data_IF_432860579278
#
_entry.id   IF_432860579278
#
_cell.length_a   1.000
_cell.length_b   1.000
_cell.length_c   1.000
_cell.angle_alpha   90.00
_cell.angle_beta   90.00
_cell.angle_gamma   90.00
#
_symmetry.space_group_name_H-M   'P 1'
#
loop_
_entity.id
_entity.type
_entity.pdbx_description
1 polymer ?
#
# COMPACT_ATOMS: atom_id res chain seq x y z
N UNK A 1 -59.36 47.88 -19.02
CA UNK A 1 -58.83 47.48 -17.88
C UNK A 1 -57.62 46.17 -17.86
N UNK A 2 -56.37 46.79 -17.63
CA UNK A 2 -55.53 45.83 -18.02
C UNK A 2 -55.04 45.38 -17.28
N UNK A 3 -55.07 43.62 -16.99
CA UNK A 3 -54.39 43.37 -16.08
C UNK A 3 -52.89 42.60 -16.66
N UNK A 4 -51.50 43.06 -16.18
CA UNK A 4 -50.49 42.45 -16.64
C UNK A 4 -50.19 41.76 -15.48
N UNK A 5 -50.32 40.38 -16.17
CA UNK A 5 -49.64 39.07 -15.26
C UNK A 5 -48.32 39.06 -15.68
N UNK A 6 -47.60 39.02 -14.66
CA UNK A 6 -46.01 39.22 -14.47
C UNK A 6 -45.89 37.64 -13.75
N UNK A 7 -44.88 37.15 -15.23
CA UNK A 7 -44.89 35.88 -15.18
C UNK A 7 -43.50 35.63 -14.55
N UNK A 8 -43.11 35.36 -13.15
CA UNK A 8 -41.63 35.33 -13.03
C UNK A 8 -40.96 33.83 -13.02
N UNK A 9 -40.11 34.16 -13.83
CA UNK A 9 -39.66 32.77 -14.19
C UNK A 9 -38.64 32.67 -13.08
N UNK A 10 -38.96 31.59 -12.27
CA UNK A 10 -37.93 31.09 -11.05
C UNK A 10 -37.16 30.79 -11.42
N UNK A 11 -35.46 31.04 -12.17
CA UNK A 11 -35.07 29.50 -12.65
C UNK A 11 -34.17 28.95 -11.90
N UNK A 12 -34.55 27.69 -11.80
CA UNK A 12 -34.03 27.10 -10.39
C UNK A 12 -32.60 26.00 -11.01
N UNK A 13 -31.90 26.81 -11.01
CA UNK A 13 -30.12 26.55 -10.94
C UNK A 13 -30.19 25.22 -10.28
N UNK A 14 -30.14 23.96 -10.22
CA UNK A 14 -30.07 22.87 -10.19
C UNK A 14 -28.61 22.64 -10.39
N UNK A 15 -27.53 22.94 -9.13
CA UNK A 15 -26.60 22.64 -9.24
C UNK A 15 -26.20 21.16 -8.70
N UNK A 16 -25.75 20.68 -9.67
CA UNK A 16 -25.12 19.22 -9.72
C UNK A 16 -24.13 19.35 -8.60
N UNK A 17 -24.52 19.14 -7.32
CA UNK A 17 -23.13 19.00 -6.52
C UNK A 17 -23.12 17.13 -6.65
N UNK A 18 -21.81 16.89 -7.55
CA UNK A 18 -21.38 15.39 -7.40
C UNK A 18 -20.60 15.40 -5.98
N UNK A 19 -20.73 14.56 -5.61
CA UNK A 19 -20.14 13.91 -4.31
C UNK A 19 -18.75 13.14 -5.04
N UNK A 20 -17.66 14.16 -4.94
CA UNK A 20 -16.37 13.20 -5.11
C UNK A 20 -16.37 12.33 -4.12
N UNK A 21 -17.00 11.09 -4.60
CA UNK A 21 -16.69 9.80 -3.92
C UNK A 21 -15.13 9.25 -3.60
N UNK A 22 -14.82 10.14 -2.78
CA UNK A 22 -13.49 10.04 -1.75
C UNK A 22 -13.98 9.23 -0.86
N UNK A 23 -14.00 7.72 -1.39
CA UNK A 23 -14.39 6.74 -0.46
C UNK A 23 -12.98 6.28 0.21
N UNK A 24 -12.30 6.42 0.24
CA UNK A 24 -10.83 6.12 0.86
C UNK A 24 -11.41 6.24 2.30
N UNK A 25 -11.53 5.01 3.26
CA UNK A 25 -11.60 4.86 4.61
C UNK A 25 -10.25 5.99 5.34
N UNK A 26 -10.77 6.76 6.14
CA UNK A 26 -9.76 7.87 6.52
C UNK A 26 -9.07 7.28 7.61
N UNK A 27 -9.10 5.78 7.50
CA UNK A 27 -7.97 4.94 8.54
C UNK A 27 -6.71 4.07 7.63
N UNK A 28 -7.11 4.18 6.31
CA UNK A 28 -6.01 3.67 5.42
C UNK A 28 -5.12 4.26 4.93
N UNK A 29 -3.68 4.13 5.13
CA UNK A 29 -2.36 4.80 4.62
C UNK A 29 -2.09 4.35 3.70
N UNK A 30 -1.00 4.41 2.85
CA UNK A 30 -0.33 4.26 1.93
C UNK A 30 1.47 4.42 2.24
N UNK A 31 2.21 3.47 2.21
CA UNK A 31 3.69 3.15 2.53
C UNK A 31 4.01 2.93 1.39
N UNK A 32 5.52 3.05 1.13
CA UNK A 32 6.47 2.49 0.03
C UNK A 32 7.76 1.94 1.00
N UNK A 33 7.68 0.90 0.54
CA UNK A 33 9.31 0.77 1.33
C UNK A 33 10.37 0.20 0.58
N UNK A 34 11.70 0.65 0.89
CA UNK A 34 12.54 0.10 -0.05
C UNK A 34 13.14 -1.41 0.45
N UNK A 35 13.05 -2.41 -0.73
CA UNK A 35 13.74 -3.54 -0.71
C UNK A 35 15.13 -3.58 -1.66
N UNK A 36 16.26 -3.53 -0.51
CA UNK A 36 17.40 -2.89 -1.39
C UNK A 36 18.30 -4.98 -1.60
N UNK A 37 17.24 -5.71 -0.87
CA UNK A 37 17.62 -7.21 -1.13
C UNK A 37 16.62 -8.39 -1.76
N UNK A 38 15.80 -7.43 -2.17
CA UNK A 38 14.67 -8.40 -3.21
C UNK A 38 14.98 -8.81 -4.38
N UNK A 39 15.33 -9.54 -5.60
CA UNK A 39 15.99 -9.55 -6.73
C UNK A 39 15.23 -10.41 -7.57
N UNK A 40 14.13 -11.47 -7.12
CA UNK A 40 13.64 -12.47 -8.49
C UNK A 40 11.78 -11.91 -7.76
N UNK A 41 10.97 -12.45 -8.90
CA UNK A 41 9.82 -13.06 -8.49
C UNK A 41 9.37 -14.03 -7.38
N UNK A 42 10.46 -14.67 -6.98
CA UNK A 42 10.03 -15.71 -5.83
C UNK A 42 10.40 -14.77 -4.21
N UNK A 43 11.40 -13.72 -4.34
CA UNK A 43 10.85 -12.71 -3.51
C UNK A 43 9.99 -12.11 -3.68
N UNK A 44 9.19 -11.41 -4.22
CA UNK A 44 8.42 -10.53 -4.88
C UNK A 44 7.20 -11.12 -3.84
N UNK A 45 6.97 -12.67 -4.47
CA UNK A 45 5.40 -13.42 -3.97
C UNK A 45 5.81 -13.95 -2.30
N UNK A 46 7.46 -14.18 -1.98
CA UNK A 46 7.72 -14.13 -0.52
C UNK A 46 7.08 -13.25 0.76
N UNK A 47 8.19 -11.81 0.17
CA UNK A 47 7.05 -10.66 0.64
C UNK A 47 5.65 -9.96 0.38
N UNK A 48 5.02 -10.24 -0.32
CA UNK A 48 3.93 -9.98 -0.49
C UNK A 48 2.94 -10.90 0.07
N UNK A 49 3.09 -12.27 0.44
CA UNK A 49 2.09 -13.44 0.57
C UNK A 49 2.43 -12.90 2.18
N UNK A 50 3.71 -12.60 3.09
CA UNK A 50 4.11 -11.84 4.26
C UNK A 50 3.31 -11.08 4.92
N UNK A 51 3.27 -9.59 4.07
CA UNK A 51 2.42 -8.52 4.67
C UNK A 51 1.41 -9.07 4.49
N UNK A 52 0.49 -9.63 3.53
CA UNK A 52 -1.19 -9.63 3.02
C UNK A 52 -1.58 -10.55 4.24
N UNK A 53 -0.56 -11.57 4.80
CA UNK A 53 -1.14 -12.40 5.91
C UNK A 53 -1.25 -11.69 7.15
N UNK A 54 -1.05 -9.99 7.65
CA UNK A 54 -1.03 -9.45 8.65
C UNK A 54 -2.30 -8.79 8.53
N UNK A 55 -2.98 -9.11 9.54
CA UNK A 55 -4.62 -7.95 9.93
C UNK A 55 -4.16 -6.69 9.60
N UNK A 56 -4.91 -6.30 9.25
CA UNK A 56 -4.67 -4.68 8.82
C UNK A 56 -4.07 -3.94 7.19
N UNK A 57 -2.88 -5.13 6.71
CA UNK A 57 -2.71 -4.85 5.49
C UNK A 57 -3.92 -5.35 4.35
N UNK A 58 -4.18 -4.11 3.73
CA UNK A 58 -5.36 -4.29 2.46
C UNK A 58 -4.67 -4.44 1.26
N UNK A 59 -3.55 -4.51 0.88
CA UNK A 59 -2.68 -4.40 -0.51
C UNK A 59 -1.04 -4.66 -0.02
N UNK A 60 -0.06 -5.53 -0.64
CA UNK A 60 1.03 -5.45 -0.70
C UNK A 60 1.34 -5.70 -2.28
N UNK A 61 1.90 -4.38 -2.93
CA UNK A 61 2.99 -4.78 -4.19
C UNK A 61 4.19 -4.48 -4.17
N UNK A 62 5.01 -4.96 -4.31
CA UNK A 62 6.36 -5.47 -4.99
C UNK A 62 6.56 -5.04 -6.41
N UNK A 63 7.41 -3.90 -6.46
CA UNK A 63 8.31 -3.14 -7.77
C UNK A 63 9.46 -3.65 -7.86
N UNK A 64 9.97 -4.71 -8.54
CA UNK A 64 11.52 -5.03 -8.49
C UNK A 64 11.78 -3.93 -9.22
N UNK A 65 11.72 -3.16 -10.29
CA UNK A 65 12.24 -2.33 -10.64
C UNK A 65 13.19 -1.38 -10.05
N UNK A 66 12.33 -0.81 -8.87
CA UNK A 66 12.31 0.18 -8.02
C UNK A 66 12.98 -0.29 -6.69
N UNK A 67 13.34 -1.51 -6.11
CA UNK A 67 13.38 -1.96 -5.27
C UNK A 67 12.62 -1.51 -4.26
N UNK A 68 11.24 -1.75 -4.44
CA UNK A 68 10.33 -1.24 -3.75
C UNK A 68 9.30 -2.19 -3.41
N UNK A 69 8.15 -2.18 -2.27
CA UNK A 69 7.00 -2.23 -1.82
C UNK A 69 6.10 -1.48 -1.16
N UNK A 70 4.77 -1.61 -2.23
CA UNK A 70 3.91 -0.61 -1.88
C UNK A 70 2.95 -1.00 -1.08
N UNK A 71 2.82 -0.55 0.43
CA UNK A 71 1.18 -1.17 0.89
C UNK A 71 0.72 0.05 1.42
N UNK A 72 -0.65 -0.67 1.31
CA UNK A 72 -2.46 0.12 1.90
C UNK A 72 -2.42 -0.75 3.13
N UNK A 73 -2.43 -0.02 4.03
CA UNK A 73 -2.88 -0.81 5.76
C UNK A 73 -3.28 -0.01 6.42
N UNK A 74 -3.85 -0.32 7.14
CA UNK A 74 -4.88 0.43 8.68
C UNK A 74 -4.00 0.92 9.32
N UNK A 75 -4.07 2.10 9.86
CA UNK A 75 -3.10 2.66 10.96
C UNK A 75 -3.62 2.54 12.32
N UNK A 76 -4.84 2.22 12.53
CA UNK A 76 -5.48 1.99 13.67
C UNK A 76 -5.09 0.35 13.79
N UNK A 77 -4.22 -0.62 13.17
CA UNK A 77 -4.13 -1.49 13.41
C UNK A 77 -2.50 -1.97 13.31
N UNK A 78 -1.72 -1.05 12.36
CA UNK A 78 -0.55 -1.01 11.95
C UNK A 78 0.06 0.03 11.86
N UNK A 79 1.79 -0.05 12.26
CA UNK A 79 2.26 1.39 11.76
C UNK A 79 3.41 1.27 10.58
N UNK A 80 4.17 1.57 10.23
CA UNK A 80 5.62 1.25 9.25
C UNK A 80 6.50 0.27 9.63
N UNK A 81 6.71 0.46 11.18
CA UNK A 81 7.66 -0.24 11.92
C UNK A 81 7.24 -1.91 12.22
N UNK A 82 5.37 -2.01 12.13
CA UNK A 82 5.28 -3.43 12.39
C UNK A 82 5.40 -4.28 10.49
N UNK A 83 5.17 -3.39 9.84
CA UNK A 83 5.13 -3.58 8.31
C UNK A 83 6.61 -3.80 7.78
N UNK A 84 7.83 -3.18 8.58
CA UNK A 84 9.25 -2.96 8.20
C UNK A 84 9.64 -4.54 8.91
N UNK A 85 9.62 -4.78 10.02
CA UNK A 85 9.80 -6.52 10.59
C UNK A 85 9.04 -7.43 10.42
N UNK A 86 7.71 -7.56 9.45
CA UNK A 86 7.08 -8.51 9.09
C UNK A 86 8.14 -8.40 7.67
N UNK A 87 8.29 -7.96 7.05
CA UNK A 87 9.33 -7.98 5.67
C UNK A 87 10.62 -8.72 6.64
N UNK A 88 11.33 -7.88 7.29
CA UNK A 88 12.24 -8.45 8.15
C UNK A 88 12.15 -9.86 8.21
N UNK A 89 11.28 -10.39 9.01
CA UNK A 89 11.11 -11.75 9.29
C UNK A 89 10.86 -12.69 8.18
N UNK A 90 10.80 -12.27 6.86
CA UNK A 90 10.54 -12.83 5.25
C UNK A 90 12.08 -13.27 5.06
N UNK A 91 12.94 -12.83 5.74
CA UNK A 91 14.12 -12.99 5.51
C UNK A 91 15.16 -11.50 4.25
N UNK A 92 14.08 -10.95 4.29
CA UNK A 92 14.47 -9.38 3.48
C UNK A 92 14.43 -8.32 4.34
N UNK A 93 15.79 -7.29 3.72
CA UNK A 93 15.81 -6.17 4.50
C UNK A 93 14.37 -5.15 3.85
N UNK A 94 14.16 -3.74 4.76
CA UNK A 94 13.51 -3.54 4.90
C UNK A 94 14.18 -2.06 5.28
N UNK A 95 14.10 -1.74 4.03
CA UNK A 95 14.69 -0.29 4.44
C UNK A 95 15.63 -0.03 5.38
N UNK A 96 16.14 -0.02 6.51
CA UNK A 96 17.45 0.23 7.55
C UNK A 96 16.96 -0.95 8.04
N UNK A 97 15.96 -1.67 8.67
CA UNK A 97 15.89 -2.83 9.14
C UNK A 97 16.58 -4.11 8.86
N UNK A 98 17.40 -4.39 9.20
CA UNK A 98 18.05 -5.92 8.23
C UNK A 98 17.38 -6.62 8.44
N UNK A 99 17.37 -7.68 7.69
CA UNK A 99 16.66 -9.25 7.74
C UNK A 99 17.18 -10.26 8.37
N UNK A 100 16.16 -10.79 9.30
CA UNK A 100 16.53 -11.79 10.51
C UNK A 100 16.90 -12.72 9.19
N UNK A 101 18.21 -13.16 10.30
CA UNK A 101 19.66 -14.01 9.84
C UNK A 101 18.57 -15.46 9.88
N UNK A 102 18.12 -15.66 10.58
CA UNK A 102 16.98 -17.08 10.18
C UNK A 102 16.53 -17.40 8.97
N UNK A 103 15.62 -16.11 8.92
CA UNK A 103 14.80 -16.52 8.21
C UNK A 103 15.65 -16.41 6.73
N UNK A 104 16.82 -15.16 6.33
CA UNK A 104 17.72 -15.30 5.35
C UNK A 104 18.25 -16.80 5.25
N UNK A 105 18.65 -17.13 6.18
CA UNK A 105 19.36 -18.62 5.59
C UNK A 105 18.55 -19.55 5.09
N UNK A 106 17.72 -19.28 5.12
CA UNK A 106 16.46 -20.49 4.81
C UNK A 106 16.00 -20.01 3.27
N UNK A 107 16.05 -18.96 2.60
CA UNK A 107 15.75 -18.47 1.65
C UNK A 107 16.40 -19.68 0.45
N UNK A 108 15.60 -19.55 -0.73
CA UNK A 108 16.28 -20.40 -2.04
C UNK A 108 17.52 -19.55 -2.09
N UNK A 109 18.63 -20.33 -2.90
CA UNK A 109 19.93 -19.84 -3.20
C UNK A 109 19.53 -18.20 -4.50
N UNK A 110 18.75 -18.35 -5.12
CA UNK A 110 18.48 -17.25 -6.12
C UNK A 110 17.61 -15.75 -5.40
N UNK A 111 17.43 -16.15 -3.97
CA UNK A 111 16.70 -14.99 -3.40
C UNK A 111 18.02 -14.51 -2.23
N UNK A 112 19.38 -14.87 -1.92
CA UNK A 112 20.40 -14.79 -1.80
C UNK A 112 20.93 -13.66 -2.21
N UNK A 113 21.78 -12.93 -1.37
CA UNK A 113 22.65 -12.20 -2.14
C UNK A 113 23.87 -12.43 -3.30
N UNK A 114 23.93 -12.01 -3.94
CA UNK A 114 25.21 -12.58 -4.79
C UNK A 114 26.73 -13.07 -4.27
N UNK A 115 26.81 -12.57 -2.88
CA UNK A 115 27.92 -12.91 -2.30
C UNK A 115 27.96 -14.44 -1.30
N UNK A 116 26.58 -14.88 -1.11
CA UNK A 116 25.87 -15.50 -0.70
C UNK A 116 25.72 -16.78 -1.32
N UNK A 117 25.45 -16.66 -2.69
CA UNK A 117 25.29 -18.08 -3.38
C UNK A 117 26.40 -18.81 -3.26
#
# INVERSE_FOLDING_TARGET
MKTFLSISIFALLVGCSVPGSASGNANVSAVKIGLPTAQCGMCQQTIQEGLEALDGVQLAYVNLNEAKVMIKYNRTKLDVSDLEQTISKTGYQASDVPADENAYSKLPTCCKLPKDQ
#
